data_IF_366642835207
#
_entry.id   IF_366642835207
#
_cell.length_a   1.000
_cell.length_b   1.000
_cell.length_c   1.000
_cell.angle_alpha   90.00
_cell.angle_beta   90.00
_cell.angle_gamma   90.00
#
_symmetry.space_group_name_H-M   'P 1'
#
loop_
_entity.id
_entity.type
_entity.pdbx_description
1 polymer ?
#
# COMPACT_ATOMS: atom_id res chain seq x y z
N UNK A 1 -10.51 9.22 21.62
CA UNK A 1 -8.81 9.35 22.28
C UNK A 1 -8.45 8.16 22.48
N UNK A 2 -7.95 6.94 22.78
CA UNK A 2 -6.79 6.12 22.58
C UNK A 2 -5.93 5.45 21.27
N UNK A 3 -6.93 5.34 20.64
CA UNK A 3 -6.93 5.47 18.98
C UNK A 3 -5.96 6.64 18.44
N UNK A 4 -5.68 7.27 18.81
CA UNK A 4 -5.74 8.97 18.25
C UNK A 4 -3.83 8.84 18.81
N UNK A 5 -3.94 8.81 19.77
CA UNK A 5 -2.51 8.64 20.76
C UNK A 5 -1.90 7.36 19.92
N UNK A 6 -2.28 6.43 20.32
CA UNK A 6 -1.48 5.22 19.30
C UNK A 6 -1.49 5.64 18.09
N UNK A 7 -1.70 5.92 16.91
CA UNK A 7 -1.66 6.63 16.08
C UNK A 7 -0.22 7.37 15.86
N UNK A 8 -0.56 8.76 16.72
CA UNK A 8 0.58 10.15 17.14
C UNK A 8 1.70 9.26 16.97
N UNK A 9 1.85 8.39 17.97
CA UNK A 9 3.11 7.93 18.63
C UNK A 9 3.47 6.60 17.58
N UNK A 10 3.08 6.55 16.59
CA UNK A 10 3.71 5.71 15.51
C UNK A 10 4.54 6.28 14.13
N UNK A 11 3.33 7.54 14.33
CA UNK A 11 3.65 8.78 13.24
C UNK A 11 5.20 9.34 13.99
N UNK A 12 4.94 9.73 15.19
CA UNK A 12 6.84 9.93 15.77
C UNK A 12 7.63 9.53 15.57
N UNK A 13 7.39 7.54 15.75
CA UNK A 13 8.64 7.19 15.94
C UNK A 13 8.74 6.94 14.48
N UNK A 14 7.74 6.85 13.56
CA UNK A 14 8.19 6.58 11.75
C UNK A 14 8.77 7.84 11.23
N UNK A 15 9.09 9.13 12.23
CA UNK A 15 9.36 10.04 11.40
C UNK A 15 10.98 10.10 12.32
N UNK A 16 10.78 10.05 13.28
CA UNK A 16 12.03 9.75 14.27
C UNK A 16 12.75 8.46 13.06
N UNK A 17 12.61 6.98 12.91
CA UNK A 17 13.44 6.55 11.88
C UNK A 17 13.95 6.87 10.89
N UNK A 18 13.07 8.08 10.05
CA UNK A 18 13.42 8.45 9.29
C UNK A 18 14.40 9.74 9.19
N UNK A 19 14.45 10.64 9.98
CA UNK A 19 15.51 11.72 10.54
C UNK A 19 16.74 10.31 10.69
N UNK A 20 16.66 9.30 11.72
CA UNK A 20 17.87 8.66 11.92
C UNK A 20 18.27 8.18 10.58
N UNK A 21 17.25 7.99 9.63
CA UNK A 21 18.33 7.60 8.37
C UNK A 21 18.76 8.58 7.44
N UNK A 22 18.30 9.86 7.87
CA UNK A 22 19.04 11.02 6.99
C UNK A 22 20.59 11.51 8.32
N UNK A 23 20.16 11.08 9.04
CA UNK A 23 21.76 11.24 10.07
C UNK A 23 22.87 10.41 9.88
N UNK A 24 22.20 9.21 9.64
CA UNK A 24 23.16 7.99 9.30
C UNK A 24 23.43 8.01 7.65
N UNK A 25 23.14 8.88 6.81
CA UNK A 25 23.89 8.38 5.46
C UNK A 25 24.31 9.73 5.57
N UNK A 26 24.81 10.59 6.18
CA UNK A 26 25.57 12.12 6.04
C UNK A 26 26.56 11.25 6.84
N UNK A 27 26.56 10.49 7.36
CA UNK A 27 27.82 9.74 8.44
C UNK A 27 29.08 8.49 7.29
N UNK A 28 28.82 8.50 5.73
CA UNK A 28 29.51 7.95 5.22
C UNK A 28 29.71 6.24 5.48
N UNK A 29 28.97 5.89 6.28
CA UNK A 29 29.48 4.52 6.69
C UNK A 29 28.08 3.66 5.92
N UNK A 30 29.29 2.15 5.40
CA UNK A 30 28.45 1.63 4.20
C UNK A 30 27.14 0.75 4.89
N UNK A 31 26.21 1.73 4.71
CA UNK A 31 24.71 0.72 5.40
C UNK A 31 23.93 0.74 4.60
N UNK A 32 24.08 0.91 3.39
CA UNK A 32 23.44 1.13 2.19
C UNK A 32 21.83 0.39 2.20
N UNK A 33 21.96 -0.94 1.87
CA UNK A 33 20.64 -1.69 2.76
C UNK A 33 19.83 -1.58 3.93
N UNK A 34 20.85 -1.27 4.86
CA UNK A 34 19.48 -0.74 6.14
C UNK A 34 18.96 0.47 6.13
N UNK A 35 19.56 1.88 5.48
CA UNK A 35 19.37 3.02 5.41
C UNK A 35 18.22 2.96 4.04
N UNK A 36 18.11 1.82 3.59
CA UNK A 36 17.26 1.83 2.41
C UNK A 36 16.10 1.66 3.11
N UNK A 37 16.22 0.04 3.83
CA UNK A 37 15.21 -0.64 4.50
C UNK A 37 14.04 0.54 5.43
N UNK A 38 15.43 1.27 6.59
CA UNK A 38 14.68 2.22 7.10
C UNK A 38 13.82 3.32 6.44
N UNK A 39 14.49 3.69 5.72
CA UNK A 39 13.98 4.95 4.47
C UNK A 39 12.03 4.39 3.92
N UNK A 40 12.26 3.38 3.58
CA UNK A 40 10.94 3.00 3.15
C UNK A 40 10.07 2.59 3.68
N UNK A 41 10.57 2.31 4.95
CA UNK A 41 9.35 1.68 6.38
C UNK A 41 8.68 3.04 7.06
N UNK A 42 9.72 3.86 6.97
CA UNK A 42 9.79 4.86 7.90
C UNK A 42 8.75 6.06 7.62
N UNK A 43 8.59 5.84 5.81
CA UNK A 43 8.00 6.58 5.00
C UNK A 43 7.01 5.94 4.94
N UNK A 44 6.70 4.57 4.78
CA UNK A 44 5.21 4.27 5.04
C UNK A 44 4.62 4.18 6.30
N UNK A 45 5.18 4.14 7.39
CA UNK A 45 4.20 4.59 8.91
C UNK A 45 4.25 5.99 8.90
N UNK A 46 4.81 6.78 8.58
CA UNK A 46 4.62 8.32 8.27
C UNK A 46 3.15 8.45 7.46
N UNK A 47 2.71 8.06 6.33
CA UNK A 47 2.09 8.05 5.38
C UNK A 47 0.55 7.17 6.10
N UNK A 48 0.84 6.37 6.54
CA UNK A 48 -0.16 5.29 7.00
C UNK A 48 -0.68 6.01 7.88
N UNK A 49 0.29 6.65 8.97
CA UNK A 49 -0.15 6.93 10.24
C UNK A 49 -1.13 8.57 10.28
N UNK A 50 -0.22 9.47 9.28
CA UNK A 50 -1.22 10.68 8.99
C UNK A 50 -2.33 10.56 8.41
N UNK A 51 -2.33 9.19 7.49
CA UNK A 51 -3.74 9.39 6.49
C UNK A 51 -4.74 8.94 7.57
N UNK A 52 -4.36 7.93 8.08
CA UNK A 52 -5.25 7.32 9.68
C UNK A 52 -5.60 8.70 10.48
N UNK A 53 -4.78 9.42 11.04
CA UNK A 53 -5.40 10.87 11.56
C UNK A 53 -6.10 11.53 11.01
N UNK A 54 -5.60 11.92 9.92
CA UNK A 54 -6.78 12.98 8.60
C UNK A 54 -7.89 12.22 8.75
N UNK A 55 -7.91 10.80 8.51
CA UNK A 55 -9.47 10.15 8.76
C UNK A 55 -10.50 10.05 9.81
N UNK A 56 -9.70 10.19 10.91
CA UNK A 56 -9.71 10.15 12.55
C UNK A 56 -10.78 11.55 12.61
N UNK A 57 -9.82 12.58 12.04
CA UNK A 57 -10.21 13.89 12.47
C UNK A 57 -11.46 14.34 11.42
N UNK A 58 -11.59 13.52 10.31
CA UNK A 58 -12.59 13.99 9.52
C UNK A 58 -14.11 13.15 9.83
N UNK A 59 -13.91 11.64 10.06
CA UNK A 59 -14.98 11.26 11.02
C UNK A 59 -15.25 11.74 11.94
N UNK A 60 -14.73 12.59 13.01
CA UNK A 60 -15.39 13.47 14.61
C UNK A 60 -16.02 14.42 13.97
N UNK A 61 -15.40 15.31 13.00
CA UNK A 61 -15.67 16.40 12.62
C UNK A 61 -17.22 16.24 11.66
N UNK A 62 -17.70 15.54 11.26
CA UNK A 62 -18.38 15.61 9.71
C UNK A 62 -19.33 14.40 9.90
N UNK A 63 -20.79 14.50 10.48
CA UNK A 63 -21.84 13.29 10.63
C UNK A 63 -21.91 13.11 9.08
N UNK A 64 -22.13 13.50 8.06
CA UNK A 64 -22.39 13.30 6.99
C UNK A 64 -21.24 12.20 6.27
N UNK A 65 -20.26 12.28 6.49
CA UNK A 65 -18.86 11.60 6.05
C UNK A 65 -19.15 10.01 6.75
N UNK A 66 -19.59 10.01 8.15
CA UNK A 66 -19.20 9.22 8.58
C UNK A 66 -20.65 8.23 7.73
N UNK A 67 -21.63 8.81 7.95
CA UNK A 67 -23.20 8.25 7.06
C UNK A 67 -22.08 7.59 5.72
N UNK A 68 -21.74 8.27 4.81
CA UNK A 68 -21.11 7.76 3.77
C UNK A 68 -20.13 6.44 4.17
N UNK A 69 -19.38 6.54 5.26
CA UNK A 69 -18.67 5.56 5.35
C UNK A 69 -18.96 4.24 5.74
N UNK A 70 -20.31 4.16 6.80
CA UNK A 70 -21.31 3.43 6.65
C UNK A 70 -22.00 2.15 5.68
N UNK A 71 -22.13 3.58 4.37
CA UNK A 71 -22.38 2.82 3.55
C UNK A 71 -21.94 2.51 2.60
N UNK A 72 -19.83 2.74 2.57
CA UNK A 72 -19.29 1.74 2.12
C UNK A 72 -18.77 0.77 2.85
N UNK A 73 -19.23 0.26 3.84
CA UNK A 73 -18.91 -0.59 4.63
C UNK A 73 -20.21 -2.02 4.98
N UNK A 74 -21.21 -1.36 4.17
CA UNK A 74 -22.45 -1.91 3.44
C UNK A 74 -22.54 -3.17 3.12
N UNK A 75 -23.09 -3.99 3.54
CA UNK A 75 -22.70 -5.62 3.61
C UNK A 75 -22.95 -5.71 2.07
N UNK A 76 -23.56 -5.03 0.94
CA UNK A 76 -23.67 -5.16 -0.65
C UNK A 76 -22.56 -4.35 -0.72
N UNK A 77 -21.90 -3.56 -0.57
CA UNK A 77 -20.53 -2.66 -0.75
C UNK A 77 -19.50 -3.72 -0.86
N UNK A 78 -19.38 -4.57 0.41
CA UNK A 78 -18.36 -4.99 0.98
C UNK A 78 -18.26 -6.33 -0.12
N UNK A 79 -19.34 -7.23 -0.54
CA UNK A 79 -19.18 -8.09 -1.11
C UNK A 79 -18.87 -7.52 -2.54
N UNK A 80 -19.33 -6.54 -2.93
CA UNK A 80 -18.64 -5.91 -4.57
C UNK A 80 -17.14 -5.78 -4.54
N UNK A 81 -17.13 -5.20 -3.02
CA UNK A 81 -15.46 -5.34 -3.62
C UNK A 81 -14.38 -6.34 -3.08
N UNK A 82 -15.38 -7.65 -2.81
CA UNK A 82 -14.27 -8.81 -2.29
C UNK A 82 -14.20 -9.82 -3.82
N UNK A 83 -15.59 -9.21 -4.36
CA UNK A 83 -15.80 -10.24 -5.71
C UNK A 83 -14.68 -9.65 -6.80
N UNK A 84 -14.58 -7.82 -6.57
CA UNK A 84 -13.41 -6.92 -6.93
C UNK A 84 -12.02 -7.59 -6.71
N UNK A 85 -12.27 -7.54 -5.49
CA UNK A 85 -10.44 -8.20 -5.10
C UNK A 85 -10.59 -9.37 -5.69
N UNK A 86 -10.84 -10.66 -5.33
CA UNK A 86 -11.15 -11.67 -5.81
C UNK A 86 -10.81 -12.26 -6.87
N UNK A 87 -10.88 -11.22 -7.99
CA UNK A 87 -11.04 -11.25 -9.48
C UNK A 87 -9.68 -10.95 -9.90
N UNK A 88 -9.40 -9.39 -9.45
CA UNK A 88 -8.31 -8.79 -9.83
C UNK A 88 -7.01 -9.62 -8.97
N UNK A 89 -7.46 -10.13 -7.46
CA UNK A 89 -6.16 -10.99 -6.84
C UNK A 89 -5.21 -12.12 -8.02
N UNK A 90 -6.81 -12.99 -8.38
CA UNK A 90 -6.64 -14.13 -9.11
C UNK A 90 -5.58 -13.40 -10.37
N UNK A 91 -6.18 -12.30 -11.33
CA UNK A 91 -5.33 -11.85 -12.38
C UNK A 91 -4.05 -11.32 -11.74
N UNK A 92 -3.49 -10.99 -10.57
CA UNK A 92 -2.36 -10.67 -10.57
C UNK A 92 -1.55 -11.82 -10.13
N UNK A 93 -1.96 -12.33 -9.57
CA UNK A 93 -1.06 -13.81 -9.04
C UNK A 93 -1.06 -14.52 -10.08
N UNK A 94 -1.77 -14.60 -11.47
CA UNK A 94 -1.41 -15.16 -12.60
C UNK A 94 -0.24 -14.47 -13.17
N UNK A 95 -0.70 -13.33 -13.18
CA UNK A 95 0.56 -12.45 -13.65
C UNK A 95 2.38 -12.57 -12.97
N UNK A 96 1.93 -12.67 -11.78
CA UNK A 96 3.54 -12.67 -11.03
C UNK A 96 4.01 -14.19 -10.92
N UNK A 97 3.41 -14.95 -11.14
CA UNK A 97 3.25 -16.90 -11.66
C UNK A 97 3.77 -16.84 -13.22
N UNK A 98 3.19 -15.98 -14.16
CA UNK A 98 3.77 -15.69 -15.49
C UNK A 98 4.66 -15.16 -15.46
N UNK A 99 5.14 -13.83 -14.27
CA UNK A 99 6.69 -13.45 -14.40
C UNK A 99 7.67 -14.49 -14.15
N UNK A 100 7.65 -14.99 -13.33
CA UNK A 100 8.39 -16.32 -12.40
C UNK A 100 8.79 -17.44 -13.78
N UNK A 101 7.85 -17.76 -14.04
CA UNK A 101 7.93 -18.58 -15.26
C UNK A 101 9.28 -18.45 -16.57
N UNK A 102 8.89 -17.14 -16.82
CA UNK A 102 9.48 -16.19 -17.95
C UNK A 102 11.12 -16.07 -17.12
N UNK A 103 11.13 -15.49 -15.71
CA UNK A 103 12.44 -15.52 -15.14
C UNK A 103 13.11 -16.89 -14.83
N UNK A 104 12.52 -18.06 -14.68
CA UNK A 104 13.20 -19.57 -14.77
C UNK A 104 13.62 -19.66 -15.87
N UNK A 105 13.22 -19.34 -17.23
CA UNK A 105 13.32 -19.71 -18.53
C UNK A 105 14.43 -18.51 -18.66
N UNK A 106 14.95 -17.85 -18.10
CA UNK A 106 16.07 -16.61 -18.09
C UNK A 106 17.18 -16.65 -17.05
N UNK A 107 17.02 -17.87 -16.51
CA UNK A 107 18.08 -17.99 -15.40
C UNK A 107 19.60 -17.54 -16.03
N UNK A 108 19.98 -17.84 -16.87
CA UNK A 108 21.11 -17.53 -17.67
C UNK A 108 21.89 -16.18 -17.52
N UNK A 109 20.59 -15.28 -17.48
CA UNK A 109 21.15 -13.49 -16.81
C UNK A 109 21.02 -13.36 -15.46
N UNK A 110 22.12 -12.82 -14.40
CA UNK A 110 22.20 -12.66 -13.26
C UNK A 110 21.02 -11.45 -12.83
N UNK A 111 20.03 -11.62 -12.04
CA UNK A 111 18.38 -10.93 -12.14
C UNK A 111 18.96 -8.96 -12.25
N UNK A 112 18.31 -8.49 -13.55
CA UNK A 112 18.66 -7.24 -13.59
C UNK A 112 17.99 -6.22 -12.34
N UNK A 113 17.76 -4.81 -12.54
CA UNK A 113 17.16 -4.01 -12.14
C UNK A 113 16.27 -3.36 -12.40
N UNK A 114 15.76 -3.86 -13.89
CA UNK A 114 14.37 -4.03 -14.47
C UNK A 114 13.63 -4.72 -13.98
N UNK A 115 14.02 -5.50 -13.23
CA UNK A 115 12.94 -6.17 -12.58
C UNK A 115 11.86 -6.26 -11.91
N UNK A 116 12.72 -5.15 -10.65
CA UNK A 116 11.80 -4.76 -9.95
C UNK A 116 10.58 -4.12 -10.57
N UNK A 117 11.58 -2.64 -11.61
CA UNK A 117 10.26 -2.01 -12.61
C UNK A 117 8.91 -3.08 -12.87
N UNK A 118 8.81 -4.02 -13.60
CA UNK A 118 7.81 -5.08 -13.85
C UNK A 118 7.24 -5.40 -12.25
N UNK A 119 7.39 -5.71 -11.50
CA UNK A 119 6.76 -6.36 -10.41
C UNK A 119 5.68 -4.96 -9.96
N UNK A 120 6.44 -3.57 -9.89
CA UNK A 120 5.93 -2.61 -10.01
C UNK A 120 4.66 -2.24 -10.42
N UNK A 121 4.89 -2.90 -12.24
CA UNK A 121 3.80 -2.26 -12.91
C UNK A 121 3.25 -3.33 -12.48
N UNK A 122 2.94 -4.85 -12.57
CA UNK A 122 2.09 -5.48 -12.12
C UNK A 122 1.62 -5.01 -10.69
N UNK A 123 1.87 -4.19 -9.85
CA UNK A 123 1.22 -3.74 -9.07
C UNK A 123 0.04 -3.03 -9.02
N UNK A 124 0.83 -2.04 -9.88
CA UNK A 124 0.15 -0.93 -10.55
C UNK A 124 -1.17 -1.19 -11.43
N UNK A 125 -1.10 -2.21 -12.21
CA UNK A 125 -2.25 -2.65 -12.74
C UNK A 125 -3.34 -3.55 -11.83
N UNK A 126 -3.15 -3.99 -11.26
CA UNK A 126 -3.97 -4.27 -9.89
C UNK A 126 -4.83 -3.55 -9.57
N UNK A 127 -4.00 -2.66 -8.98
CA UNK A 127 -5.01 -1.20 -8.07
C UNK A 127 -6.02 -0.66 -9.48
N UNK A 128 -5.26 -0.83 -10.89
CA UNK A 128 -6.31 -0.12 -11.69
C UNK A 128 -7.11 -1.19 -12.21
N UNK A 129 -6.78 -2.56 -12.56
CA UNK A 129 -8.28 -3.33 -12.68
C UNK A 129 -9.06 -3.63 -11.30
N UNK A 130 -8.57 -3.49 -9.79
CA UNK A 130 -9.48 -3.71 -8.77
C UNK A 130 -10.56 -2.50 -9.27
N UNK A 131 -9.80 -0.77 -9.38
CA UNK A 131 -10.68 0.13 -9.06
C UNK A 131 -11.80 0.03 -10.35
N UNK A 132 -11.26 -0.59 -11.90
CA UNK A 132 -11.94 -0.69 -13.09
C UNK A 132 -13.40 -1.69 -12.54
N UNK A 133 -13.43 -2.83 -11.96
CA UNK A 133 -13.90 -3.75 -11.72
C UNK A 133 -15.08 -3.68 -10.52
N UNK A 134 -14.41 -2.81 -9.74
CA UNK A 134 -15.16 -2.23 -8.61
C UNK A 134 -15.78 -1.03 -9.33
N UNK A 135 -15.69 -0.56 -9.82
CA UNK A 135 -16.61 0.81 -10.31
C UNK A 135 -17.68 -0.06 -11.14
N UNK A 136 -17.40 -1.17 -12.20
CA UNK A 136 -18.05 -1.57 -12.86
C UNK A 136 -19.24 -2.84 -12.14
N UNK A 137 -18.53 -3.57 -11.04
CA UNK A 137 -19.71 -4.05 -9.91
C UNK A 137 -20.67 -2.91 -10.08
N UNK A 138 -20.34 -1.85 -8.59
CA UNK A 138 -21.43 -0.66 -8.70
C UNK A 138 -22.10 -0.36 -9.82
N UNK A 139 -21.93 -0.49 -10.80
CA UNK A 139 -22.99 0.13 -12.07
C UNK A 139 -23.76 -0.82 -11.90
N UNK A 140 -23.35 -2.34 -11.90
CA UNK A 140 -24.28 -3.12 -12.25
C UNK A 140 -25.06 -4.06 -10.84
N UNK A 141 -24.89 -3.83 -10.18
CA UNK A 141 -25.57 -3.58 -8.85
C UNK A 141 -26.41 -2.75 -8.46
#
# INVERSE_FOLDING_TARGET
>A
MKNRVVLLSLTIAGLFCWILMFVLNASSRDFGGISYLLSVSGAALVGTGVGSLIQLERLSRDPAYRQRQKAQFDERNQAIRDRAGCIAGFLTVGLLVVSGLIFLGLEWFGIPDWVGWVFIGIYLFYILAFLGLYKWFQRKM
#
